data_IF_887909419421
#
_entry.id   IF_887909419421
#
_cell.length_a   1.000
_cell.length_b   1.000
_cell.length_c   1.000
_cell.angle_alpha   90.00
_cell.angle_beta   90.00
_cell.angle_gamma   90.00
#
_symmetry.space_group_name_H-M   'P 1'
#
loop_
_entity.id
_entity.type
_entity.pdbx_description
1 polymer ?
#
# COMPACT_ATOMS: atom_id res chain seq x y z
N UNK A 1 8.49 11.86 6.56
CA UNK A 1 7.68 12.92 7.07
C UNK A 1 6.34 12.57 6.94
N UNK A 2 5.30 13.85 7.87
CA UNK A 2 4.19 14.18 7.80
C UNK A 2 3.71 14.15 6.38
N UNK A 3 4.23 14.81 5.30
CA UNK A 3 4.07 15.37 4.02
C UNK A 3 3.70 14.17 3.10
N UNK A 4 4.64 13.28 3.22
CA UNK A 4 4.53 11.97 2.56
C UNK A 4 3.17 11.01 2.96
N UNK A 5 2.74 11.36 4.60
CA UNK A 5 1.34 10.74 4.33
C UNK A 5 0.00 11.25 4.32
N UNK A 6 0.04 12.53 3.81
CA UNK A 6 -0.81 13.26 2.98
C UNK A 6 -1.13 13.22 1.56
N UNK A 7 0.31 12.78 1.48
CA UNK A 7 -0.16 12.28 -0.42
C UNK A 7 -0.46 10.97 -0.20
N UNK A 8 -0.30 9.92 0.07
CA UNK A 8 -0.61 8.91 0.35
C UNK A 8 -2.15 8.80 0.95
N UNK A 9 -2.68 9.66 1.85
CA UNK A 9 -4.24 9.95 2.65
C UNK A 9 -5.21 9.88 1.13
N UNK A 10 -6.33 8.95 1.51
CA UNK A 10 -7.35 9.03 0.42
C UNK A 10 -6.78 8.67 -0.87
N UNK A 11 -5.55 7.85 -1.33
CA UNK A 11 -5.41 6.96 -2.41
C UNK A 11 -5.90 5.01 -2.10
N UNK A 12 -6.09 5.01 -3.01
CA UNK A 12 -6.56 3.09 -3.19
C UNK A 12 -5.04 2.56 -3.50
N UNK A 13 -4.94 1.73 -2.68
CA UNK A 13 -4.34 0.32 -2.78
C UNK A 13 -4.39 -0.41 -3.91
N UNK A 14 -3.42 -0.47 -4.80
CA UNK A 14 -3.48 -1.51 -6.20
C UNK A 14 -3.48 -2.60 -5.95
N UNK A 15 -1.97 -3.21 -5.46
CA UNK A 15 -1.41 -4.22 -5.11
C UNK A 15 -0.16 -4.38 -4.01
N UNK A 16 0.34 -5.33 -3.38
CA UNK A 16 1.01 -5.57 -2.23
C UNK A 16 1.96 -6.70 -2.61
N UNK A 17 3.05 -6.70 -2.60
CA UNK A 17 4.23 -7.44 -2.59
C UNK A 17 3.72 -8.16 -4.01
N UNK A 18 3.93 -7.62 -5.51
CA UNK A 18 2.37 -7.90 -7.07
C UNK A 18 1.20 -8.59 -6.34
N UNK A 19 0.38 -9.28 -5.27
CA UNK A 19 -0.54 -9.19 -4.93
C UNK A 19 -1.24 -8.20 -5.55
N UNK A 20 -2.80 -8.59 -6.35
CA UNK A 20 -3.70 -7.14 -6.76
C UNK A 20 -4.67 -7.26 -5.32
N UNK A 21 -4.81 -6.06 -4.51
CA UNK A 21 -5.67 -5.37 -3.81
C UNK A 21 -6.96 -5.39 -4.42
N UNK A 22 -7.49 -6.93 -4.24
CA UNK A 22 -8.94 -7.15 -4.83
C UNK A 22 -10.09 -6.73 -3.61
N UNK A 23 -9.85 -7.19 -2.60
CA UNK A 23 -11.05 -6.21 -1.22
C UNK A 23 -9.76 -6.44 0.15
N UNK A 24 -10.87 -6.00 0.83
CA UNK A 24 -10.21 -5.58 2.49
C UNK A 24 -9.57 -6.81 3.05
N UNK A 25 -10.30 -7.99 3.08
CA UNK A 25 -9.82 -9.28 3.62
C UNK A 25 -8.15 -9.57 2.65
N UNK A 26 -8.24 -9.34 1.81
CA UNK A 26 -6.54 -10.16 0.58
C UNK A 26 -5.83 -8.94 1.57
N UNK A 27 -5.88 -7.66 1.82
CA UNK A 27 -5.06 -6.63 1.99
C UNK A 27 -4.69 -7.03 3.30
N UNK A 28 -5.77 -7.27 4.58
CA UNK A 28 -5.72 -7.01 5.65
C UNK A 28 -4.93 -8.85 6.22
N UNK A 29 -4.93 -10.16 5.15
CA UNK A 29 -4.08 -11.40 5.08
C UNK A 29 -2.65 -10.74 4.68
N UNK A 30 -2.57 -10.30 3.82
CA UNK A 30 -1.33 -9.83 3.17
C UNK A 30 -0.31 -9.45 4.43
N UNK A 31 -1.15 -8.59 5.12
CA UNK A 31 -0.33 -7.63 6.05
C UNK A 31 -0.52 -8.43 7.80
N UNK A 32 -1.44 -9.02 7.60
CA UNK A 32 -1.29 -9.74 8.89
C UNK A 32 0.00 -10.66 9.35
N UNK A 33 0.71 -11.29 8.50
CA UNK A 33 1.93 -12.62 7.80
C UNK A 33 3.20 -11.34 7.79
N UNK A 34 3.16 -10.22 8.07
CA UNK A 34 3.96 -8.99 7.91
C UNK A 34 5.08 -9.29 9.37
N UNK A 35 6.14 -9.73 9.31
CA UNK A 35 7.19 -9.62 10.53
C UNK A 35 7.64 -8.18 10.77
N UNK A 36 8.13 -8.06 12.13
CA UNK A 36 8.62 -6.68 12.22
C UNK A 36 9.86 -5.97 11.04
N UNK A 37 10.59 -6.57 10.55
CA UNK A 37 11.49 -6.72 9.54
C UNK A 37 11.38 -6.94 7.92
N UNK A 38 10.06 -7.13 7.99
CA UNK A 38 9.89 -7.57 6.68
C UNK A 38 9.48 -6.50 6.06
N UNK A 39 10.10 -6.16 4.95
CA UNK A 39 9.52 -4.99 3.82
C UNK A 39 8.62 -5.44 3.45
N UNK A 40 7.63 -3.95 2.88
CA UNK A 40 6.29 -4.34 1.96
C UNK A 40 6.18 -3.59 0.54
N UNK A 41 6.31 -3.90 -0.41
CA UNK A 41 6.21 -3.29 -1.77
C UNK A 41 4.42 -2.64 -2.08
N UNK A 42 4.34 -1.73 -2.03
CA UNK A 42 3.02 -1.26 -2.04
C UNK A 42 2.58 -0.44 -3.27
N UNK A 43 1.64 -0.93 -4.25
CA UNK A 43 1.74 -0.17 -5.48
C UNK A 43 0.06 0.77 -4.95
N UNK A 44 0.10 2.03 -5.64
CA UNK A 44 -0.91 3.01 -5.45
C UNK A 44 -1.35 3.86 -6.02
N UNK A 45 -2.68 3.73 -6.39
CA UNK A 45 -3.42 5.49 -7.00
C UNK A 45 -3.28 6.62 -5.99
N UNK A 46 -2.85 7.63 -6.56
CA UNK A 46 -2.86 8.82 -5.08
C UNK A 46 -4.21 9.47 -5.79
N UNK A 47 -4.67 10.41 -4.80
CA UNK A 47 -6.05 11.40 -4.82
C UNK A 47 -5.51 11.79 -6.35
N UNK A 48 -4.26 12.53 -6.55
CA UNK A 48 -3.91 13.15 -7.56
C UNK A 48 -3.88 12.38 -9.06
N UNK A 49 -4.33 11.10 -8.90
CA UNK A 49 -4.42 10.38 -9.87
C UNK A 49 -2.97 9.46 -10.47
N UNK A 50 -1.68 9.67 -9.57
CA UNK A 50 -1.11 9.23 -9.73
C UNK A 50 -0.18 7.70 -9.21
N UNK A 51 0.40 6.88 -9.93
CA UNK A 51 0.84 5.39 -9.63
C UNK A 51 1.77 5.59 -9.24
N UNK A 52 2.19 5.78 -7.59
CA UNK A 52 3.13 5.24 -6.61
C UNK A 52 3.57 4.38 -6.26
N UNK A 53 4.97 3.51 -6.05
CA UNK A 53 5.33 2.78 -5.36
C UNK A 53 6.47 3.08 -4.50
N UNK A 54 5.80 2.44 -3.09
CA UNK A 54 6.65 2.52 -2.38
C UNK A 54 7.43 1.52 -1.30
N UNK A 55 7.96 1.53 -0.45
CA UNK A 55 8.14 0.27 0.66
C UNK A 55 7.52 0.79 2.19
N UNK A 56 7.19 0.06 2.87
CA UNK A 56 6.63 0.31 3.83
C UNK A 56 7.28 -1.07 5.40
#
# INVERSE_FOLDING_TARGET
DIQHYDELKDGIILSINNTKAENIETVTEILSRKGPNQRVRVEMLTKNREVVRFLM
#
